data_IF_795822969870
#
_entry.id   IF_795822969870
#
_cell.length_a   1.000
_cell.length_b   1.000
_cell.length_c   1.000
_cell.angle_alpha   90.00
_cell.angle_beta   90.00
_cell.angle_gamma   90.00
#
_symmetry.space_group_name_H-M   'P 1'
#
loop_
_entity.id
_entity.type
_entity.pdbx_description
1 polymer ?
#
# COMPACT_ATOMS: atom_id res chain seq x y z
N UNK A 1 -26.44 -16.28 -5.84
CA UNK A 1 -25.47 -17.12 -4.75
C UNK A 1 -24.02 -17.05 -5.90
N UNK A 2 -23.19 -16.02 -5.05
CA UNK A 2 -21.78 -15.71 -5.55
C UNK A 2 -21.12 -15.55 -4.30
N UNK A 3 -20.36 -16.80 -4.04
CA UNK A 3 -19.48 -16.48 -2.81
C UNK A 3 -18.09 -15.86 -3.88
N UNK A 4 -17.97 -14.75 -3.77
CA UNK A 4 -16.46 -14.42 -3.43
C UNK A 4 -15.33 -14.82 -2.54
N UNK A 5 -14.68 -15.78 -3.14
CA UNK A 5 -13.49 -15.61 -2.10
C UNK A 5 -12.17 -14.79 -2.24
N UNK A 6 -11.81 -14.02 -1.32
CA UNK A 6 -10.79 -13.31 -1.22
C UNK A 6 -10.14 -14.28 -0.89
N UNK A 7 -9.23 -15.05 -1.86
CA UNK A 7 -8.13 -15.81 -0.93
C UNK A 7 -6.56 -15.29 -1.16
N UNK A 8 -6.19 -14.15 0.01
CA UNK A 8 -4.87 -13.52 -0.52
C UNK A 8 -4.14 -14.60 0.43
N UNK A 9 -2.95 -15.36 -0.46
CA UNK A 9 -2.12 -16.16 -0.84
C UNK A 9 -1.10 -15.71 -0.58
N UNK A 10 -0.20 -15.22 0.25
CA UNK A 10 1.07 -15.00 0.63
C UNK A 10 2.20 -15.86 0.49
N UNK A 11 2.98 -15.30 -0.84
CA UNK A 11 4.35 -15.91 -0.95
C UNK A 11 5.32 -15.83 -0.29
N UNK A 12 5.79 -16.61 0.56
CA UNK A 12 7.30 -16.50 1.30
C UNK A 12 8.45 -17.13 0.76
N UNK A 13 8.80 -16.93 -1.00
CA UNK A 13 9.84 -17.07 -1.11
C UNK A 13 10.96 -15.75 -1.01
N UNK A 14 11.83 -16.00 0.42
CA UNK A 14 12.85 -15.63 0.59
C UNK A 14 13.29 -15.00 -1.11
N UNK A 15 13.73 -14.20 -1.12
CA UNK A 15 14.58 -13.51 -1.97
C UNK A 15 15.94 -13.57 -1.76
N UNK A 16 16.29 -14.63 -1.97
CA UNK A 16 17.81 -15.09 -0.93
C UNK A 16 18.89 -14.10 -2.30
N UNK A 17 19.68 -13.61 -1.42
CA UNK A 17 20.79 -12.67 -2.08
C UNK A 17 20.46 -11.16 -1.98
N UNK A 18 19.01 -10.81 -2.02
CA UNK A 18 18.67 -8.94 -1.96
C UNK A 18 18.50 -8.40 -0.90
N UNK A 19 19.69 -7.64 -0.57
CA UNK A 19 19.65 -6.83 0.27
C UNK A 19 18.12 -6.41 1.15
N UNK A 20 17.83 -6.54 2.67
CA UNK A 20 16.51 -6.11 2.92
C UNK A 20 16.19 -4.78 2.39
N UNK A 21 16.76 -3.80 1.99
CA UNK A 21 17.05 -2.39 1.77
C UNK A 21 16.01 -2.21 0.24
N UNK A 22 16.31 -3.18 -0.98
CA UNK A 22 15.92 -2.84 -2.03
C UNK A 22 14.50 -3.34 -2.19
N UNK A 23 14.19 -4.00 -1.60
CA UNK A 23 12.69 -4.82 -1.48
C UNK A 23 11.65 -3.97 -1.00
N UNK A 24 10.75 -2.88 -2.08
CA UNK A 24 9.84 -1.68 -1.38
C UNK A 24 8.62 -2.40 -2.09
N UNK A 25 6.97 -1.72 -1.69
CA UNK A 25 5.96 -2.36 -2.20
C UNK A 25 5.25 -0.56 -2.53
N UNK A 26 4.20 -0.39 -3.44
CA UNK A 26 3.18 0.44 -3.13
C UNK A 26 2.30 0.16 -4.35
N UNK A 27 1.18 0.88 -4.12
CA UNK A 27 0.00 0.47 -4.58
C UNK A 27 -1.35 1.52 -4.55
N UNK A 28 -2.42 1.60 -5.32
CA UNK A 28 -3.48 2.24 -5.13
C UNK A 28 -4.58 1.69 -4.58
N UNK A 29 -5.29 2.47 -3.96
CA UNK A 29 -6.73 2.05 -3.04
C UNK A 29 -7.36 0.06 -2.17
N UNK A 30 -7.54 -0.74 -2.99
CA UNK A 30 -7.14 -1.98 -2.62
C UNK A 30 -5.88 -2.28 -2.63
N UNK A 31 -5.05 -1.50 -3.88
CA UNK A 31 -3.59 -2.08 -3.60
C UNK A 31 -2.78 -1.77 -2.64
N UNK A 32 -3.21 -0.42 -2.37
CA UNK A 32 -2.40 0.31 -1.12
C UNK A 32 -2.88 -0.58 0.20
N UNK A 33 -4.33 -1.26 0.59
CA UNK A 33 -4.70 -1.99 1.83
C UNK A 33 -3.81 -3.01 1.41
N UNK A 34 -3.18 -3.74 0.29
CA UNK A 34 -2.36 -5.14 0.16
C UNK A 34 -1.34 -4.22 0.33
N UNK A 35 -0.57 -3.55 0.25
CA UNK A 35 0.54 -2.55 0.24
C UNK A 35 1.20 -2.49 1.66
N UNK A 36 0.24 -2.14 2.60
CA UNK A 36 -0.09 -1.88 4.00
C UNK A 36 0.12 -3.51 5.12
N UNK A 37 -0.87 -4.25 4.17
CA UNK A 37 -0.84 -5.70 4.68
C UNK A 37 0.80 -6.47 4.57
N UNK A 38 1.33 -6.33 2.96
CA UNK A 38 2.91 -6.90 2.97
C UNK A 38 3.56 -5.79 3.53
N UNK A 39 3.62 -4.55 3.82
CA UNK A 39 4.61 -4.61 4.40
C UNK A 39 4.55 -4.36 5.50
N UNK A 40 3.77 -4.53 6.42
CA UNK A 40 3.65 -5.16 7.51
C UNK A 40 4.06 -6.48 8.13
N UNK A 41 3.87 -7.48 7.45
CA UNK A 41 3.28 -8.73 7.92
C UNK A 41 4.73 -9.32 7.38
N UNK A 42 5.34 -8.87 6.10
CA UNK A 42 6.77 -9.33 5.53
C UNK A 42 7.82 -8.73 5.59
N UNK A 43 7.76 -7.38 7.08
CA UNK A 43 8.48 -6.25 7.30
C UNK A 43 9.65 -6.86 7.53
N UNK A 44 10.58 -8.44 7.71
CA UNK A 44 11.85 -8.77 7.09
C UNK A 44 12.32 -8.57 5.85
N UNK A 45 11.36 -8.70 4.93
CA UNK A 45 11.94 -8.56 4.04
C UNK A 45 11.34 -7.42 3.03
N UNK A 46 10.48 -6.54 3.20
CA UNK A 46 9.71 -5.39 2.94
C UNK A 46 10.46 -4.47 3.59
N UNK A 47 11.21 -3.26 2.58
CA UNK A 47 11.52 -2.34 3.40
C UNK A 47 11.52 -0.63 3.30
N UNK A 48 10.18 -0.62 2.56
CA UNK A 48 9.46 0.62 2.80
C UNK A 48 7.94 0.25 1.80
N UNK A 49 7.72 1.46 1.93
CA UNK A 49 5.83 1.42 0.92
C UNK A 49 5.33 2.78 0.74
N UNK A 50 4.78 2.28 -0.63
CA UNK A 50 3.94 3.70 -0.86
C UNK A 50 2.34 3.46 -0.33
N UNK A 51 1.48 3.78 0.33
CA UNK A 51 -0.05 3.83 0.67
C UNK A 51 -0.20 5.07 -0.12
N UNK A 52 -0.80 4.66 -1.01
CA UNK A 52 -1.85 5.67 -2.12
C UNK A 52 -2.77 5.31 -1.71
N UNK A 53 -3.52 6.33 -1.44
CA UNK A 53 -5.41 6.21 -1.37
C UNK A 53 -6.01 5.03 -1.03
N UNK A 54 -5.83 4.22 0.08
CA UNK A 54 -6.02 3.22 0.62
C UNK A 54 -6.07 3.30 1.84
N UNK A 55 -6.94 2.52 2.73
CA UNK A 55 -7.62 2.56 4.05
C UNK A 55 -6.01 1.57 4.72
N UNK A 56 -6.07 1.95 6.49
CA UNK A 56 -5.18 1.23 7.12
C UNK A 56 -5.30 -0.29 6.54
N UNK A 57 -3.78 -0.97 7.25
CA UNK A 57 -4.02 -1.73 7.57
C UNK A 57 -5.07 -3.39 8.21
N UNK A 58 -5.62 -4.51 8.06
CA UNK A 58 -6.64 -4.79 8.78
C UNK A 58 -7.89 -3.83 9.22
N UNK A 59 -8.32 -3.04 7.93
CA UNK A 59 -9.14 -2.42 8.78
C UNK A 59 -10.79 -2.86 8.64
N UNK A 60 -11.01 -3.96 7.41
CA UNK A 60 -11.69 -4.60 7.06
C UNK A 60 -12.06 -5.61 8.57
N UNK A 61 -11.07 -6.00 9.70
CA UNK A 61 -11.19 -7.01 10.38
C UNK A 61 -11.49 -8.03 9.97
N UNK A 62 -11.39 -8.75 8.84
CA UNK A 62 -11.57 -10.07 8.21
C UNK A 62 -12.68 -10.05 7.55
N UNK A 63 -14.05 -8.83 7.93
CA UNK A 63 -15.33 -9.10 7.70
C UNK A 63 -15.46 -7.63 6.18
N UNK A 64 -16.11 -8.55 5.38
CA UNK A 64 -16.54 -7.49 4.63
C UNK A 64 -17.74 -6.64 4.55
N UNK A 65 -18.33 -6.64 5.57
CA UNK A 65 -18.97 -5.87 6.10
C UNK A 65 -18.75 -4.90 6.65
N UNK A 66 -17.47 -4.69 7.45
CA UNK A 66 -16.83 -3.03 7.14
C UNK A 66 -15.84 -2.85 6.45
N UNK A 67 -16.51 -3.14 5.09
CA UNK A 67 -15.37 -2.30 4.07
C UNK A 67 -16.31 -1.17 3.63
N UNK A 68 -17.50 -0.25 3.58
CA UNK A 68 -18.14 1.00 3.62
C UNK A 68 -17.45 1.67 4.43
N UNK A 69 -16.99 1.36 6.06
CA UNK A 69 -16.59 1.62 6.61
C UNK A 69 -14.88 2.30 6.41
N UNK A 70 -14.00 1.39 5.69
CA UNK A 70 -12.61 1.99 5.43
C UNK A 70 -12.62 2.31 3.76
N UNK A 71 -13.65 2.89 4.08
CA UNK A 71 -13.88 3.57 2.20
C UNK A 71 -14.41 4.72 2.50
N UNK A 72 -15.53 4.96 3.21
CA UNK A 72 -16.04 6.48 3.30
C UNK A 72 -17.34 6.37 4.44
N UNK A 73 -16.02 5.91 5.81
CA UNK A 73 -16.97 5.83 7.20
C UNK A 73 -16.15 6.92 7.83
N UNK A 74 -16.74 7.19 8.89
CA UNK A 74 -15.80 8.77 9.94
C UNK A 74 -14.65 7.59 10.25
N UNK A 75 -13.46 8.26 10.73
CA UNK A 75 -12.51 7.74 10.36
C UNK A 75 -12.32 7.17 12.08
N UNK A 76 -13.16 7.93 13.02
CA UNK A 76 -13.16 7.60 14.25
C UNK A 76 -13.62 6.22 14.50
N UNK A 77 -14.78 5.31 13.39
CA UNK A 77 -14.94 4.40 13.44
C UNK A 77 -14.34 3.07 13.49
N UNK A 78 -13.14 3.55 13.02
CA UNK A 78 -12.15 2.56 12.56
C UNK A 78 -10.62 2.51 13.81
N UNK A 79 -11.20 1.15 14.63
CA UNK A 79 -10.35 1.17 16.18
C UNK A 79 -8.89 0.74 15.30
N UNK A 80 -8.20 2.23 15.30
CA UNK A 80 -6.66 1.97 14.86
C UNK A 80 -5.86 1.18 15.76
N UNK A 81 -6.07 1.17 17.52
CA UNK A 81 -5.33 0.12 18.47
C UNK A 81 -5.63 -1.39 18.38
N UNK A 82 -6.91 -1.40 17.93
CA UNK A 82 -7.31 -3.13 17.86
C UNK A 82 -6.59 -3.70 16.44
N UNK A 83 -6.37 -2.60 15.12
CA UNK A 83 -5.44 -2.94 14.26
C UNK A 83 -3.84 -3.34 14.88
N UNK A 84 -3.30 -2.28 15.51
CA UNK A 84 -1.95 -2.17 15.78
C UNK A 84 -1.83 -3.60 16.48
N UNK A 85 -2.98 -3.70 17.62
CA UNK A 85 -2.67 -5.19 18.70
C UNK A 85 -2.98 -6.30 17.65
N UNK A 86 -3.55 -6.18 16.94
CA UNK A 86 -4.01 -7.33 15.82
C UNK A 86 -2.40 -8.09 15.53
N UNK A 87 -1.71 -6.81 14.91
CA UNK A 87 -0.25 -7.33 14.23
C UNK A 87 0.49 -7.62 15.04
N UNK A 88 0.76 -7.04 16.29
CA UNK A 88 1.46 -7.45 17.18
C UNK A 88 1.60 -8.91 17.84
N UNK A 89 -0.19 -9.47 17.93
CA UNK A 89 -0.31 -11.02 18.14
C UNK A 89 -0.06 -11.85 17.28
N UNK A 90 -0.45 -11.65 16.10
CA UNK A 90 0.10 -12.50 14.81
C UNK A 90 1.87 -12.25 14.43
N UNK A 91 2.59 -11.02 15.09
CA UNK A 91 4.13 -11.16 15.33
C UNK A 91 4.29 -11.78 16.24
N UNK A 92 3.40 -11.93 17.79
CA UNK A 92 3.88 -13.19 18.82
C UNK A 92 3.50 -14.53 18.77
N UNK A 93 2.85 -14.72 17.10
CA UNK A 93 2.45 -15.72 17.07
C UNK A 93 3.21 -16.67 16.48
N UNK A 94 4.17 -15.99 15.56
CA UNK A 94 5.26 -15.93 14.29
C UNK A 94 4.45 -16.24 12.86
N UNK A 95 3.12 -15.45 12.77
CA UNK A 95 2.37 -15.34 11.66
C UNK A 95 2.56 -14.26 11.23
N UNK A 96 3.50 -12.88 11.30
CA UNK A 96 4.09 -12.36 10.81
C UNK A 96 5.34 -12.25 11.26
N UNK A 97 5.79 -10.83 10.57
CA UNK A 97 7.20 -10.65 11.36
C UNK A 97 7.72 -9.81 12.20
N UNK A 98 8.47 -9.75 13.30
CA UNK A 98 8.40 -8.70 13.91
C UNK A 98 8.66 -7.53 13.64
N UNK A 99 7.57 -6.57 14.65
CA UNK A 99 6.88 -5.58 14.09
C UNK A 99 8.32 -4.04 14.53
N UNK A 100 9.45 -4.47 15.10
CA UNK A 100 10.71 -4.04 15.54
C UNK A 100 11.57 -3.78 14.03
N UNK A 101 11.37 -4.35 12.89
CA UNK A 101 12.18 -4.46 11.43
C UNK A 101 10.90 -3.38 11.18
N UNK A 102 10.31 -2.48 11.47
CA UNK A 102 9.51 -1.45 10.90
C UNK A 102 10.34 -0.39 10.94
N UNK A 103 11.29 0.12 12.10
CA UNK A 103 11.66 1.22 12.51
C UNK A 103 12.14 1.71 11.52
N UNK A 104 12.49 2.59 11.41
CA UNK A 104 13.03 3.82 10.63
C UNK A 104 12.34 3.47 9.17
N UNK A 105 11.79 2.40 8.73
CA UNK A 105 11.26 1.69 7.78
C UNK A 105 10.35 3.38 6.47
N UNK A 106 11.10 3.83 5.95
CA UNK A 106 10.39 5.07 5.12
C UNK A 106 8.81 4.21 4.24
N UNK A 107 8.06 5.39 4.68
CA UNK A 107 6.56 5.32 4.16
C UNK A 107 5.93 6.52 3.93
N UNK A 108 5.64 6.31 2.45
CA UNK A 108 5.02 7.36 1.82
C UNK A 108 3.26 7.16 1.64
N UNK A 109 2.34 8.07 2.61
CA UNK A 109 1.47 8.20 2.02
C UNK A 109 0.68 9.34 1.15
N UNK A 110 -0.01 8.68 0.31
CA UNK A 110 -0.54 9.75 -0.75
C UNK A 110 -2.62 9.78 -0.24
N UNK A 111 -2.75 11.15 -0.17
CA UNK A 111 -4.30 10.85 -0.35
C UNK A 111 -4.71 11.94 -1.38
N UNK A 112 -5.70 12.16 -2.36
CA UNK A 112 -6.23 13.39 -3.10
C UNK A 112 -7.28 14.02 -1.56
N UNK A 113 -7.60 15.38 -1.69
CA UNK A 113 -7.72 16.35 -0.74
C UNK A 113 -9.32 15.87 -1.15
N UNK A 114 -10.01 15.24 -2.22
CA UNK A 114 -10.78 15.49 -2.81
C UNK A 114 -11.64 14.12 -3.47
N UNK A 115 -10.55 13.09 -3.10
CA UNK A 115 -11.21 11.46 -2.85
C UNK A 115 -12.56 11.53 -2.35
N UNK A 116 -13.65 10.64 -3.22
CA UNK A 116 -14.71 10.41 -2.98
C UNK A 116 -14.74 8.83 -2.75
N UNK A 117 -14.01 8.04 -2.96
CA UNK A 117 -13.94 7.01 -2.79
C UNK A 117 -13.17 6.11 -1.62
N UNK A 118 -12.20 6.70 -1.26
CA UNK A 118 -11.56 6.51 -0.04
C UNK A 118 -11.23 7.82 0.45
N UNK A 119 -12.11 7.72 1.78
CA UNK A 119 -11.83 9.35 2.26
C UNK A 119 -10.51 9.58 2.99
N UNK A 120 -10.41 10.52 2.74
CA UNK A 120 -8.72 11.41 2.87
C UNK A 120 -8.57 10.96 4.26
N UNK A 121 -9.29 11.31 5.55
CA UNK A 121 -9.33 10.57 7.20
C UNK A 121 -8.80 9.70 7.43
N UNK A 122 -9.54 8.72 6.42
CA UNK A 122 -9.55 7.38 6.37
C UNK A 122 -7.92 6.78 6.16
N UNK A 123 -7.80 7.55 5.07
CA UNK A 123 -6.06 6.83 4.27
C UNK A 123 -5.65 7.54 5.37
N UNK A 124 -5.32 8.52 6.22
CA UNK A 124 -4.35 9.59 6.90
C UNK A 124 -4.65 8.27 8.72
N UNK A 125 -5.25 7.43 8.65
CA UNK A 125 -5.38 6.47 9.59
C UNK A 125 -3.96 5.61 8.92
N UNK A 126 -3.68 5.61 8.24
CA UNK A 126 -2.25 4.47 8.09
C UNK A 126 -1.11 4.96 8.79
N UNK A 127 -0.85 6.30 8.71
CA UNK A 127 0.20 7.00 9.52
C UNK A 127 0.19 7.00 11.04
N UNK A 128 -1.17 6.52 11.59
CA UNK A 128 -1.33 6.11 12.96
C UNK A 128 -0.47 4.65 13.41
N UNK A 129 -0.84 3.65 12.51
CA UNK A 129 -0.55 2.71 11.96
C UNK A 129 0.81 2.40 11.91
N UNK A 130 1.89 3.13 11.23
CA UNK A 130 3.21 3.02 11.20
C UNK A 130 4.19 3.90 11.93
N UNK A 131 3.52 4.90 12.20
CA UNK A 131 4.54 5.53 13.09
C UNK A 131 4.40 4.76 14.40
N UNK A 132 3.35 3.62 15.22
CA UNK A 132 3.28 2.87 16.27
C UNK A 132 4.33 2.07 16.37
N UNK A 133 5.24 2.05 14.85
CA UNK A 133 6.14 1.07 15.38
C UNK A 133 7.46 1.39 14.91
N UNK A 134 7.46 2.95 14.68
CA UNK A 134 8.56 3.95 14.82
C UNK A 134 9.31 4.27 13.00
N UNK A 135 7.96 3.69 11.95
CA UNK A 135 8.23 3.84 10.26
C UNK A 135 8.64 5.68 10.43
N UNK A 136 9.28 5.82 9.06
CA UNK A 136 9.53 7.40 8.91
C UNK A 136 8.19 7.72 7.93
N UNK A 137 7.50 8.35 8.33
CA UNK A 137 6.69 8.88 7.30
C UNK A 137 6.89 10.18 6.34
N UNK A 138 6.91 10.19 5.30
CA UNK A 138 6.31 11.76 4.32
C UNK A 138 5.03 11.05 4.01
N UNK A 139 3.71 12.50 3.85
CA UNK A 139 2.87 12.24 3.84
C UNK A 139 3.04 13.56 2.72
N UNK A 140 1.37 13.24 1.41
CA UNK A 140 0.91 14.52 0.64
C UNK A 140 -0.13 13.90 1.09
N UNK A 141 -1.05 14.98 1.46
CA UNK A 141 -2.50 14.74 1.52
C UNK A 141 -3.33 16.38 1.36
N UNK A 142 -2.28 17.26 0.89
CA UNK A 142 -3.39 18.61 0.15
C UNK A 142 -3.31 18.59 -1.14
N UNK A 143 -2.80 17.77 -2.13
CA UNK A 143 -2.95 17.66 -3.77
C UNK A 143 -4.44 17.76 -3.91
N UNK A 144 -5.42 19.04 -4.74
CA UNK A 144 -6.62 18.70 -5.08
C UNK A 144 -6.58 17.58 -6.27
N UNK A 145 -6.81 16.72 -5.85
CA UNK A 145 -7.00 15.37 -6.30
C UNK A 145 -8.34 14.61 -5.97
N UNK A 146 -8.59 13.67 -6.93
CA UNK A 146 -9.67 12.72 -6.77
C UNK A 146 -8.97 11.17 -6.87
N UNK A 147 -9.65 10.23 -6.48
CA UNK A 147 -9.54 8.66 -6.38
C UNK A 147 -8.46 8.58 -7.57
N UNK A 148 -7.52 8.38 -7.44
CA UNK A 148 -6.47 7.77 -8.70
C UNK A 148 -4.95 8.23 -8.30
N UNK A 149 -4.17 7.24 -9.42
CA UNK A 149 -2.94 7.54 -9.66
C UNK A 149 -2.37 8.65 -10.29
N UNK A 150 -2.48 9.64 -8.80
CA UNK A 150 -1.27 11.09 -9.37
C UNK A 150 -0.16 11.08 -10.66
N UNK A 151 -0.33 11.53 -12.40
CA UNK A 151 0.56 11.37 -12.95
C UNK A 151 0.81 13.39 -13.53
N UNK A 152 2.19 13.31 -14.23
CA UNK A 152 2.50 14.54 -14.81
C UNK A 152 1.70 15.07 -15.68
N UNK A 153 1.48 13.86 -16.67
CA UNK A 153 0.87 14.47 -17.90
C UNK A 153 0.12 13.38 -18.65
N UNK A 154 -0.38 12.20 -17.64
CA UNK A 154 -1.36 11.44 -18.67
C UNK A 154 -2.52 11.07 -17.89
N UNK A 155 -3.68 10.64 -18.10
CA UNK A 155 -4.71 10.51 -17.41
C UNK A 155 -6.12 11.54 -17.32
N UNK A 156 -6.98 11.05 -16.46
CA UNK A 156 -8.31 12.23 -16.90
C UNK A 156 -7.70 13.83 -16.07
N UNK A 157 -8.94 14.16 -16.21
CA UNK A 157 -8.97 15.50 -14.81
C UNK A 157 -8.41 15.61 -13.53
N UNK A 158 -7.12 16.19 -12.60
CA UNK A 158 -7.24 15.75 -11.88
C UNK A 158 -7.91 15.99 -10.34
N UNK A 159 -9.12 16.98 -10.56
CA UNK A 159 -10.08 17.44 -9.65
C UNK A 159 -11.45 16.45 -9.97
N UNK A 160 -11.54 16.00 -11.20
CA UNK A 160 -12.54 15.03 -11.66
C UNK A 160 -12.40 13.51 -11.70
N UNK A 161 -13.32 12.80 -11.24
CA UNK A 161 -13.07 11.30 -11.07
C UNK A 161 -12.58 10.40 -12.10
N UNK A 162 -11.80 10.28 -12.49
CA UNK A 162 -11.43 9.14 -13.85
C UNK A 162 -12.31 7.59 -13.48
N UNK A 163 -13.64 7.37 -13.83
CA UNK A 163 -13.66 6.37 -12.94
C UNK A 163 -13.26 5.38 -14.66
N UNK A 164 -12.60 5.67 -15.15
CA UNK A 164 -12.30 4.82 -16.23
C UNK A 164 -10.65 3.94 -15.92
N UNK A 165 -10.05 4.21 -15.54
CA UNK A 165 -8.54 4.20 -15.35
C UNK A 165 -8.40 4.50 -14.05
N UNK A 166 -8.35 5.36 -13.19
CA UNK A 166 -8.32 5.90 -12.02
C UNK A 166 -6.72 6.32 -12.21
N UNK A 167 -6.43 6.98 -13.12
CA UNK A 167 -5.10 7.94 -13.55
C UNK A 167 -5.29 9.34 -13.63
N UNK A 168 -4.66 9.82 -13.19
CA UNK A 168 -4.90 11.64 -12.77
C UNK A 168 -3.93 12.12 -13.73
N UNK A 169 -4.45 13.02 -14.62
CA UNK A 169 -3.14 14.47 -15.02
C UNK A 169 -2.93 15.59 -13.80
N UNK A 170 -2.15 15.13 -12.86
CA UNK A 170 -2.56 16.20 -12.01
C UNK A 170 -1.23 17.27 -12.11
N UNK A 171 -0.40 17.16 -12.85
CA UNK A 171 1.33 17.71 -13.19
C UNK A 171 1.93 17.64 -12.04
N UNK A 172 2.02 16.07 -11.44
CA UNK A 172 2.68 15.71 -10.16
C UNK A 172 2.69 14.10 -10.75
N UNK A 173 4.52 14.00 -10.53
CA UNK A 173 4.83 12.64 -11.12
C UNK A 173 4.91 11.70 -9.27
N UNK A 174 4.10 11.19 -8.83
CA UNK A 174 3.76 10.16 -7.71
C UNK A 174 4.83 9.38 -7.52
N UNK A 175 4.88 8.54 -8.90
CA UNK A 175 5.74 7.55 -8.73
C UNK A 175 7.33 8.23 -8.42
N UNK A 176 7.69 9.14 -9.12
CA UNK A 176 8.62 9.39 -8.42
C UNK A 176 8.81 10.29 -7.02
N UNK A 177 7.69 10.65 -6.38
CA UNK A 177 7.87 11.31 -5.19
C UNK A 177 7.95 10.27 -3.90
N UNK A 178 7.03 9.43 -4.45
CA UNK A 178 7.31 8.30 -3.68
C UNK A 178 8.39 7.20 -3.50
N UNK A 179 9.38 7.13 -4.64
CA UNK A 179 10.66 6.34 -4.66
C UNK A 179 11.88 7.41 -4.48
N UNK A 180 11.66 8.58 -4.24
CA UNK A 180 12.49 9.54 -3.87
C UNK A 180 12.65 9.58 -2.04
N UNK A 181 11.39 9.88 -1.72
CA UNK A 181 11.30 9.49 -0.44
C UNK A 181 11.71 7.95 0.30
N UNK A 182 11.65 6.71 -0.08
CA UNK A 182 11.82 5.41 -0.39
C UNK A 182 13.63 5.36 -0.77
N UNK A 183 14.15 6.06 -1.24
CA UNK A 183 15.39 5.63 -1.67
C UNK A 183 16.43 7.09 -1.32
N UNK A 184 15.84 7.87 -0.11
CA UNK A 184 16.93 8.77 0.74
C UNK A 184 16.75 9.95 0.19
N UNK A 185 15.78 10.53 -0.69
CA UNK A 185 15.80 11.78 -1.17
C UNK A 185 16.50 12.36 -2.70
N UNK A 186 17.36 11.34 -2.76
CA UNK A 186 18.23 11.92 -3.78
C UNK A 186 18.31 11.43 -5.13
N UNK A 187 17.00 10.87 -5.73
CA UNK A 187 16.84 10.37 -7.26
C UNK A 187 16.60 11.52 -8.00
N UNK A 188 17.43 11.47 -9.11
CA UNK A 188 17.14 12.51 -10.35
C UNK A 188 15.79 12.08 -10.82
N UNK A 189 15.21 13.12 -10.72
CA UNK A 189 13.43 13.64 -11.21
C UNK A 189 13.62 13.07 -12.96
N UNK A 190 13.09 11.64 -13.81
CA UNK A 190 13.36 11.31 -14.99
C UNK A 190 12.61 12.46 -15.66
N UNK A 191 12.81 13.00 -16.74
CA UNK A 191 12.93 13.89 -17.82
C UNK A 191 12.24 13.62 -19.05
N UNK A 192 11.24 14.09 -19.56
CA UNK A 192 10.24 13.77 -20.38
C UNK A 192 10.75 12.71 -21.70
N UNK A 193 12.06 12.71 -21.74
CA UNK A 193 12.93 12.26 -23.11
C UNK A 193 13.49 10.82 -22.83
N UNK A 194 13.78 10.59 -21.91
CA UNK A 194 14.94 8.59 -21.67
C UNK A 194 14.44 7.71 -21.98
N UNK A 195 14.60 7.36 -23.08
CA UNK A 195 13.75 6.28 -23.76
C UNK A 195 13.96 5.10 -22.91
N UNK A 196 13.39 4.27 -22.39
CA UNK A 196 13.16 3.18 -22.09
C UNK A 196 14.14 1.74 -22.36
N UNK A 197 14.88 1.53 -21.49
CA UNK A 197 15.81 0.37 -22.19
C UNK A 197 15.45 -0.97 -22.24
N UNK A 198 14.22 -0.90 -21.10
CA UNK A 198 13.50 -2.23 -20.60
C UNK A 198 12.94 -3.14 -21.40
N UNK A 199 12.37 -3.78 -21.25
CA UNK A 199 11.01 -5.03 -21.64
C UNK A 199 10.11 -4.94 -20.82
N UNK A 200 8.71 -4.61 -21.23
CA UNK A 200 7.44 -5.26 -20.19
C UNK A 200 7.95 -7.01 -20.81
N UNK A 201 7.99 -8.03 -19.29
CA UNK A 201 8.17 -9.02 -19.77
C UNK A 201 7.23 -9.72 -19.45
N UNK A 202 5.91 -10.44 -19.87
CA UNK A 202 4.84 -11.08 -19.39
C UNK A 202 5.09 -12.45 -18.63
N UNK A 203 4.75 -12.94 -17.46
CA UNK A 203 4.67 -14.58 -16.68
C UNK A 203 3.71 -14.61 -16.21
N UNK A 204 3.39 -16.08 -15.77
CA UNK A 204 2.29 -16.41 -15.53
C UNK A 204 2.18 -16.92 -13.86
N UNK A 205 1.08 -16.06 -13.63
CA UNK A 205 1.10 -15.94 -11.69
C UNK A 205 0.68 -17.36 -11.79
N UNK A 206 0.07 -17.84 -11.79
CA UNK A 206 -0.03 -19.42 -11.47
C UNK A 206 1.30 -20.54 -11.54
N UNK A 207 1.79 -20.56 -12.70
CA UNK A 207 2.80 -21.14 -12.11
C UNK A 207 3.98 -20.91 -11.29
N UNK A 208 3.80 -19.55 -10.60
CA UNK A 208 4.29 -19.23 -9.36
C UNK A 208 3.76 -19.83 -8.14
N UNK A 209 2.50 -19.72 -8.28
CA UNK A 209 1.52 -20.40 -7.08
C UNK A 209 1.93 -22.29 -6.55
N UNK A 210 2.79 -22.48 -5.88
CA UNK A 210 3.48 -23.79 -5.60
C UNK A 210 1.63 -24.36 -4.53
N UNK A 211 1.30 -25.79 -4.89
CA UNK A 211 0.43 -26.20 -4.32
C UNK A 211 0.39 -26.67 -2.91
N UNK A 212 1.68 -26.39 -2.27
CA UNK A 212 2.27 -26.69 -0.93
C UNK A 212 1.67 -25.01 -0.28
N UNK A 213 1.28 -23.88 -0.84
CA UNK A 213 0.93 -22.93 -0.46
C UNK A 213 -0.45 -23.09 0.39
N UNK A 214 -1.01 -24.13 0.69
CA UNK A 214 -2.17 -24.76 1.66
C UNK A 214 -2.41 -23.22 2.73
N UNK A 215 -3.64 -22.51 2.19
CA UNK A 215 -4.35 -21.42 2.95
C UNK A 215 -4.08 -21.62 4.48
N UNK A 216 -2.98 -20.82 5.29
CA UNK A 216 -3.00 -21.11 7.35
C UNK A 216 -4.45 -20.78 7.48
N UNK A 217 -5.34 -21.08 7.05
CA UNK A 217 -6.24 -20.74 8.34
C UNK A 217 -5.74 -21.36 9.34
N UNK A 218 -5.11 -21.14 10.32
CA UNK A 218 -5.44 -21.31 11.93
C UNK A 218 -6.74 -20.92 12.35
N UNK A 219 -7.02 -21.33 12.41
CA UNK A 219 -8.79 -21.18 13.33
C UNK A 219 -8.77 -20.10 14.24
#
# INVERSE_FOLDING_TARGET
MWTIFFTIILFGSRIEGVPRTDVTVSGLSSGAAMTAQLHLVYSSTISGSGILAGPPYYCARGNSKNVDECLYGPEKSIPVEELISQLQSYASAGTADPTSNIKNDPVYIFTGKYDPVVFPDVVKLNAKVFLSFGANIKPNYEMHATHGYATENFGGSCEIPDLKYFINNCSFNLAYDVLNHIFGGNLTKPGQSVPLTGQFITFDQPALMSPESGGVSKD
#
